data_IF_174631272596
#
_entry.id   IF_174631272596
#
_cell.length_a   1.000
_cell.length_b   1.000
_cell.length_c   1.000
_cell.angle_alpha   90.00
_cell.angle_beta   90.00
_cell.angle_gamma   90.00
#
_symmetry.space_group_name_H-M   'P 1'
#
loop_
_entity.id
_entity.type
_entity.pdbx_description
1 polymer ?
#
# COMPACT_ATOMS: atom_id res chain seq x y z
N UNK A 1 -34.91 55.70 -21.33
CA UNK A 1 -34.86 55.93 -22.96
C UNK A 1 -34.18 56.53 -23.94
N UNK A 2 -33.57 56.20 -24.45
CA UNK A 2 -33.27 56.02 -26.29
C UNK A 2 -32.49 55.32 -26.58
N UNK A 3 -32.96 54.47 -27.47
CA UNK A 3 -32.30 53.49 -28.67
C UNK A 3 -31.72 54.48 -29.59
N UNK A 4 -30.58 54.17 -30.17
CA UNK A 4 -30.50 54.35 -31.71
C UNK A 4 -28.99 53.85 -32.04
N UNK A 5 -29.07 52.92 -33.14
CA UNK A 5 -28.43 52.15 -33.52
C UNK A 5 -28.44 52.91 -35.60
N UNK A 6 -26.94 52.86 -35.63
CA UNK A 6 -26.28 52.96 -37.18
C UNK A 6 -24.99 52.83 -37.33
N UNK A 7 -24.88 51.62 -37.59
CA UNK A 7 -24.83 50.66 -39.01
C UNK A 7 -23.16 51.28 -39.90
N UNK A 8 -22.16 50.44 -39.78
CA UNK A 8 -21.34 49.81 -40.77
C UNK A 8 -20.94 50.76 -42.13
N UNK A 9 -19.36 50.38 -42.54
CA UNK A 9 -18.53 50.35 -43.25
C UNK A 9 -17.60 49.65 -43.21
N UNK A 10 -17.36 48.66 -44.57
CA UNK A 10 -16.87 47.24 -44.61
C UNK A 10 -14.84 48.49 -45.29
N UNK A 11 -14.12 47.56 -44.79
CA UNK A 11 -13.05 47.12 -46.07
C UNK A 11 -12.25 45.70 -45.87
N UNK A 12 -12.65 44.93 -46.66
CA UNK A 12 -12.07 44.15 -47.09
C UNK A 12 -10.70 43.84 -47.72
N UNK A 13 -9.75 43.58 -46.54
CA UNK A 13 -8.42 42.89 -47.35
C UNK A 13 -8.46 41.37 -47.21
N UNK A 14 -8.46 40.18 -48.52
CA UNK A 14 -8.29 39.19 -48.39
C UNK A 14 -6.54 39.20 -48.24
N UNK A 15 -5.67 39.00 -48.03
CA UNK A 15 -4.89 37.83 -47.63
C UNK A 15 -5.17 36.05 -47.44
N UNK A 16 -4.27 35.34 -48.42
CA UNK A 16 -4.71 33.87 -48.65
C UNK A 16 -3.89 33.58 -47.44
N UNK A 17 -4.41 32.17 -47.18
CA UNK A 17 -3.74 30.79 -46.71
C UNK A 17 -2.65 30.80 -46.35
N UNK A 18 -2.53 30.23 -44.70
CA UNK A 18 -1.63 29.09 -44.53
C UNK A 18 -2.56 29.00 -43.39
N UNK A 19 -3.03 27.60 -43.49
CA UNK A 19 -3.68 26.72 -42.71
C UNK A 19 -2.50 25.82 -42.31
N UNK A 20 -1.96 26.39 -40.60
CA UNK A 20 -0.83 25.43 -39.97
C UNK A 20 -2.09 24.71 -39.70
N UNK A 21 -2.19 23.81 -39.84
CA UNK A 21 -2.77 22.41 -39.07
C UNK A 21 -1.75 22.06 -38.23
N UNK A 22 -1.61 22.82 -37.13
CA UNK A 22 -1.15 22.25 -35.76
C UNK A 22 -1.46 20.78 -35.67
N UNK A 23 -0.62 20.34 -35.94
CA UNK A 23 -0.67 18.87 -35.34
C UNK A 23 -0.56 18.35 -34.36
N UNK A 24 -1.74 17.59 -34.01
CA UNK A 24 -2.22 17.24 -32.86
C UNK A 24 -1.18 15.88 -32.89
N UNK A 25 -0.10 15.97 -32.33
CA UNK A 25 1.04 15.14 -31.58
C UNK A 25 0.26 14.38 -30.93
N UNK A 26 0.63 13.16 -32.28
CA UNK A 26 0.30 11.70 -31.52
C UNK A 26 0.45 11.53 -30.25
N UNK A 27 0.26 11.37 -29.19
CA UNK A 27 0.48 11.15 -27.99
C UNK A 27 0.52 10.05 -27.92
N UNK A 28 0.39 8.67 -28.95
CA UNK A 28 0.28 7.70 -29.15
C UNK A 28 2.17 6.74 -29.34
N UNK A 29 2.90 7.05 -28.41
CA UNK A 29 3.72 6.34 -28.56
C UNK A 29 4.90 6.69 -26.97
N UNK A 30 4.35 6.52 -25.99
CA UNK A 30 5.41 6.56 -24.81
C UNK A 30 5.31 5.30 -24.39
N UNK A 31 6.31 4.48 -25.19
CA UNK A 31 6.73 2.77 -24.28
C UNK A 31 7.11 3.35 -22.98
N UNK A 32 6.37 2.87 -21.89
CA UNK A 32 6.71 2.85 -20.59
C UNK A 32 7.79 2.51 -20.13
N UNK A 33 8.73 3.21 -19.65
CA UNK A 33 9.84 3.47 -19.05
C UNK A 33 9.17 1.45 -18.25
N UNK A 34 9.39 0.60 -18.80
CA UNK A 34 8.98 -0.19 -17.44
C UNK A 34 10.37 -0.83 -16.86
N UNK A 35 10.09 -0.53 -15.47
CA UNK A 35 11.49 -0.65 -14.09
C UNK A 35 11.46 -1.96 -13.66
N UNK A 36 10.73 -2.69 -14.77
CA UNK A 36 11.29 -4.17 -13.89
C UNK A 36 12.32 -4.44 -13.10
N UNK A 37 12.97 -4.38 -13.00
CA UNK A 37 14.63 -4.54 -12.05
C UNK A 37 13.97 -3.56 -10.51
N UNK A 38 13.29 -2.27 -10.69
CA UNK A 38 13.50 -1.59 -9.11
C UNK A 38 12.09 -2.41 -8.89
N UNK A 39 11.15 -2.85 -9.52
CA UNK A 39 9.91 -3.60 -8.93
C UNK A 39 10.30 -4.60 -8.34
N UNK A 40 11.61 -4.86 -8.81
CA UNK A 40 12.22 -6.51 -8.02
C UNK A 40 13.12 -5.97 -6.92
N UNK A 41 13.80 -4.98 -7.07
CA UNK A 41 14.75 -4.87 -6.08
C UNK A 41 13.86 -4.49 -4.40
N UNK A 42 12.54 -3.25 -4.76
CA UNK A 42 11.59 -3.11 -4.32
C UNK A 42 10.94 -4.17 -3.30
N UNK A 43 10.56 -5.03 -3.73
CA UNK A 43 10.52 -6.18 -3.34
C UNK A 43 11.55 -7.48 -2.47
N UNK A 44 12.39 -7.62 -3.35
CA UNK A 44 13.29 -8.44 -2.48
C UNK A 44 13.74 -7.59 -1.18
N UNK A 45 14.21 -6.69 -1.10
CA UNK A 45 14.39 -5.50 -0.15
C UNK A 45 13.30 -5.53 0.83
N UNK A 46 12.13 -5.12 0.72
CA UNK A 46 11.02 -5.73 1.35
C UNK A 46 11.10 -6.59 2.52
N UNK A 47 11.22 -7.72 1.39
CA UNK A 47 11.48 -9.53 2.21
C UNK A 47 12.50 -9.51 3.08
N UNK A 48 13.45 -8.81 2.73
CA UNK A 48 14.86 -8.51 3.03
C UNK A 48 14.55 -8.38 5.00
N UNK A 49 13.66 -6.60 4.86
CA UNK A 49 14.01 -6.10 5.91
C UNK A 49 12.29 -6.77 6.88
N UNK A 50 11.43 -7.86 6.11
CA UNK A 50 10.58 -8.46 6.98
C UNK A 50 11.13 -9.50 7.71
N UNK A 51 12.05 -10.15 6.98
CA UNK A 51 12.80 -11.92 7.70
C UNK A 51 13.17 -11.86 9.32
N UNK A 52 12.98 -10.45 9.84
CA UNK A 52 13.27 -10.36 11.45
C UNK A 52 11.64 -11.20 11.94
N UNK A 53 10.51 -11.20 11.13
CA UNK A 53 9.52 -11.84 11.70
C UNK A 53 9.28 -13.35 11.75
N UNK A 54 10.14 -13.53 11.10
CA UNK A 54 10.72 -15.35 10.75
C UNK A 54 11.07 -15.71 11.76
N UNK A 55 11.97 -14.71 12.27
CA UNK A 55 13.25 -15.20 12.99
C UNK A 55 12.55 -15.27 14.73
N UNK A 56 11.86 -14.79 14.69
CA UNK A 56 10.74 -14.20 16.10
C UNK A 56 10.91 -15.02 17.19
N UNK A 57 11.59 -15.08 18.02
CA UNK A 57 11.38 -15.89 19.45
C UNK A 57 10.39 -15.55 20.00
N UNK A 58 9.26 -16.31 19.97
CA UNK A 58 8.03 -15.97 20.71
C UNK A 58 8.57 -16.04 22.34
N UNK A 59 7.58 -15.20 22.94
CA UNK A 59 7.68 -14.64 24.36
C UNK A 59 6.46 -15.88 25.40
N UNK A 60 5.53 -15.72 24.59
CA UNK A 60 4.02 -16.01 25.49
C UNK A 60 3.51 -14.77 25.92
N UNK A 61 4.09 -13.72 25.82
CA UNK A 61 3.40 -12.40 26.26
C UNK A 61 2.71 -12.03 24.69
N UNK A 62 1.74 -11.95 24.44
CA UNK A 62 0.91 -11.21 23.19
C UNK A 62 1.23 -10.00 22.67
N UNK A 63 1.46 -9.24 24.14
CA UNK A 63 1.62 -7.53 23.48
C UNK A 63 3.40 -7.39 22.89
N UNK A 64 3.95 -8.62 23.76
CA UNK A 64 5.48 -8.07 23.34
C UNK A 64 5.86 -8.98 21.93
N UNK A 65 5.07 -10.47 21.59
CA UNK A 65 4.98 -10.78 20.70
C UNK A 65 4.24 -10.06 19.19
N UNK A 66 3.23 -9.16 19.39
CA UNK A 66 2.80 -8.63 18.73
C UNK A 66 3.73 -7.44 18.14
N UNK A 67 4.04 -6.50 19.40
CA UNK A 67 5.09 -5.39 18.69
C UNK A 67 6.66 -5.73 18.16
N UNK A 68 6.94 -6.74 19.05
CA UNK A 68 8.03 -7.63 18.09
C UNK A 68 8.11 -7.87 16.79
N UNK A 69 6.55 -8.76 16.51
CA UNK A 69 6.68 -9.32 15.09
C UNK A 69 6.06 -7.46 14.46
N UNK A 70 5.50 -6.73 14.57
CA UNK A 70 4.90 -5.55 14.08
C UNK A 70 5.97 -4.77 13.30
N UNK A 71 6.95 -4.79 14.11
CA UNK A 71 8.04 -3.95 14.10
C UNK A 71 9.08 -4.09 12.54
N UNK A 72 9.17 -5.27 12.21
CA UNK A 72 10.23 -5.63 10.75
C UNK A 72 9.23 -5.55 9.55
N UNK A 73 7.52 -5.97 9.96
CA UNK A 73 6.84 -5.75 9.45
C UNK A 73 6.60 -4.05 8.95
N UNK A 74 6.51 -3.27 9.46
CA UNK A 74 6.73 -1.75 9.09
C UNK A 74 7.64 -1.79 8.60
N UNK A 75 9.05 -1.93 9.36
CA UNK A 75 10.22 -1.60 8.33
C UNK A 75 10.35 -2.27 6.86
N UNK A 76 9.63 -3.60 6.81
CA UNK A 76 9.52 -4.19 5.01
C UNK A 76 8.43 -2.80 4.32
N UNK A 77 7.24 -2.14 5.30
CA UNK A 77 7.14 -0.99 3.98
C UNK A 77 7.46 -0.05 4.00
N UNK A 78 8.46 0.59 5.13
CA UNK A 78 9.55 1.60 4.69
C UNK A 78 10.29 1.65 3.64
N UNK A 79 10.89 0.23 3.79
CA UNK A 79 12.03 0.09 2.95
C UNK A 79 11.73 -0.22 1.16
N UNK A 80 10.11 -0.81 1.58
CA UNK A 80 9.61 -0.65 0.29
C UNK A 80 9.22 -0.14 -0.40
N UNK A 81 8.58 1.40 0.40
CA UNK A 81 8.43 2.96 -0.15
C UNK A 81 9.42 3.58 -0.52
N UNK A 82 10.54 3.81 0.62
CA UNK A 82 11.85 4.29 0.05
C UNK A 82 12.52 3.73 -1.08
N UNK A 83 12.59 2.07 -1.10
CA UNK A 83 13.30 1.70 -2.59
C UNK A 83 12.87 2.69 -3.80
N UNK A 84 11.71 2.29 -3.76
CA UNK A 84 10.36 2.41 -5.23
C UNK A 84 10.46 3.85 -5.73
N UNK A 85 10.51 4.62 -4.53
CA UNK A 85 10.09 6.11 -4.19
C UNK A 85 10.68 6.77 -5.66
N UNK A 86 11.84 6.59 -5.78
CA UNK A 86 12.58 8.12 -6.88
C UNK A 86 11.86 7.29 -8.41
N UNK A 87 10.87 6.44 -8.86
CA UNK A 87 10.81 5.91 -10.29
C UNK A 87 9.10 5.75 -9.90
N UNK A 88 8.47 6.57 -8.90
CA UNK A 88 6.83 6.92 -9.26
C UNK A 88 6.60 8.13 -9.99
N UNK A 89 5.64 7.93 -10.72
CA UNK A 89 5.53 8.82 -11.84
C UNK A 89 4.32 9.53 -11.46
N UNK A 90 3.53 8.73 -10.64
CA UNK A 90 2.05 8.77 -10.25
C UNK A 90 2.05 10.13 -9.21
N UNK A 91 1.78 11.13 -9.21
CA UNK A 91 1.92 12.53 -8.02
C UNK A 91 1.48 11.81 -6.56
N UNK A 92 -0.12 10.95 -6.70
CA UNK A 92 -0.84 10.85 -5.79
C UNK A 92 0.23 9.39 -4.71
N UNK A 93 0.65 8.32 -6.23
CA UNK A 93 1.28 7.17 -5.62
C UNK A 93 2.51 7.88 -4.67
N UNK A 94 3.17 8.24 -5.43
CA UNK A 94 4.46 9.07 -4.71
C UNK A 94 4.10 9.62 -3.44
N UNK A 95 3.42 10.46 -3.65
CA UNK A 95 2.84 11.22 -2.35
C UNK A 95 2.27 10.07 -0.97
N UNK A 96 1.95 8.68 -1.50
CA UNK A 96 1.11 8.02 -0.33
C UNK A 96 2.77 7.02 0.00
N UNK A 97 3.21 7.03 -1.00
CA UNK A 97 5.26 6.64 -0.36
C UNK A 97 5.72 7.24 0.56
N UNK A 98 5.77 8.80 0.40
CA UNK A 98 6.15 9.68 1.55
C UNK A 98 5.54 9.52 2.61
N UNK A 99 3.76 9.20 2.84
CA UNK A 99 3.19 9.47 3.87
C UNK A 99 2.98 8.50 4.70
N UNK A 100 3.21 7.03 4.26
CA UNK A 100 3.68 5.98 4.54
C UNK A 100 5.31 5.80 5.58
N UNK A 101 6.00 6.59 4.52
CA UNK A 101 7.64 6.71 5.10
C UNK A 101 7.35 7.11 6.44
N UNK A 102 6.49 8.27 6.25
CA UNK A 102 6.90 9.76 7.18
C UNK A 102 5.78 8.55 8.63
N UNK A 103 4.26 8.10 8.17
CA UNK A 103 3.54 7.52 9.19
C UNK A 103 4.24 6.13 9.86
N UNK A 104 5.42 5.27 9.08
CA UNK A 104 5.58 4.11 9.60
C UNK A 104 6.76 4.35 10.48
N UNK A 105 7.77 5.53 9.74
CA UNK A 105 8.51 5.94 10.95
C UNK A 105 8.48 5.94 12.12
N UNK A 106 7.31 6.98 12.55
CA UNK A 106 7.29 7.19 13.77
C UNK A 106 6.77 6.22 13.90
N UNK A 107 6.09 5.09 13.99
CA UNK A 107 6.03 4.42 14.62
C UNK A 107 6.59 2.60 15.01
N UNK A 108 7.55 3.03 14.11
CA UNK A 108 9.02 2.26 14.51
C UNK A 108 9.72 2.77 15.84
N UNK A 109 9.61 4.38 15.57
CA UNK A 109 10.22 4.96 16.84
C UNK A 109 9.69 4.59 18.10
N UNK A 110 7.95 4.40 18.25
CA UNK A 110 7.28 4.31 19.05
C UNK A 110 7.37 2.63 19.45
N UNK A 111 7.74 1.62 18.59
CA UNK A 111 7.69 0.35 18.88
C UNK A 111 8.85 -0.05 19.62
N UNK A 112 9.71 0.64 19.23
CA UNK A 112 11.23 0.55 19.46
C UNK A 112 11.11 0.75 21.15
N UNK A 113 10.87 1.96 21.69
CA UNK A 113 10.78 2.66 22.60
C UNK A 113 9.85 1.97 23.16
N UNK A 114 9.11 1.27 23.15
CA UNK A 114 8.05 0.35 23.49
C UNK A 114 8.62 -1.18 24.08
N UNK A 115 9.42 -1.72 22.94
CA UNK A 115 9.84 -3.15 23.72
C UNK A 115 11.23 -2.48 24.33
N UNK A 116 11.99 -1.55 24.42
CA UNK A 116 12.57 -1.00 25.54
C UNK A 116 12.61 -0.29 26.91
N UNK A 117 11.38 -0.35 26.85
CA UNK A 117 10.31 -0.01 28.16
C UNK A 117 9.29 -0.74 28.75
N UNK A 118 9.24 -1.99 28.14
CA UNK A 118 7.88 -2.59 28.56
C UNK A 118 8.64 -3.74 29.64
N UNK A 119 7.84 -3.99 30.47
CA UNK A 119 8.46 -5.40 31.32
C UNK A 119 7.45 -6.18 31.00
N UNK A 120 7.70 -7.70 30.25
CA UNK A 120 7.21 -8.61 30.41
C UNK A 120 6.50 -9.35 30.98
N UNK A 121 5.20 -9.48 30.85
CA UNK A 121 4.23 -10.59 32.27
C UNK A 121 5.03 -11.27 32.85
N UNK A 122 4.89 -11.74 34.11
CA UNK A 122 5.30 -12.91 34.92
C UNK A 122 5.06 -14.05 34.27
N UNK A 123 5.85 -14.95 34.02
CA UNK A 123 6.18 -16.46 33.76
C UNK A 123 4.85 -17.11 33.41
N UNK A 124 4.20 -17.07 34.74
CA UNK A 124 2.98 -17.92 35.09
C UNK A 124 1.29 -16.95 34.36
N UNK A 125 1.51 -16.23 33.82
CA UNK A 125 0.87 -15.15 32.90
C UNK A 125 1.17 -15.15 31.29
N UNK A 126 2.21 -15.92 31.03
CA UNK A 126 2.88 -16.10 29.51
C UNK A 126 1.73 -17.17 29.14
N UNK A 127 1.02 -17.04 28.09
CA UNK A 127 0.76 -18.20 27.28
C UNK A 127 1.78 -18.40 25.36
N UNK A 128 2.43 -19.26 25.92
CA UNK A 128 3.29 -20.32 24.33
C UNK A 128 2.39 -20.41 23.38
N UNK A 129 1.43 -21.42 23.97
CA UNK A 129 0.36 -22.15 23.08
C UNK A 129 -0.25 -21.17 22.18
N UNK A 130 -0.89 -19.90 22.96
CA UNK A 130 -1.51 -18.92 22.15
C UNK A 130 -0.55 -17.72 21.68
N UNK A 131 0.42 -18.00 21.77
CA UNK A 131 1.77 -16.62 20.93
C UNK A 131 2.03 -17.56 19.99
N UNK A 132 2.20 -18.50 19.64
CA UNK A 132 2.47 -19.31 18.56
C UNK A 132 1.38 -19.89 17.84
N UNK A 133 0.21 -19.56 18.39
CA UNK A 133 -1.04 -19.72 17.38
C UNK A 133 -1.32 -18.40 16.46
N UNK A 134 -1.23 -17.49 17.79
CA UNK A 134 -0.98 -16.12 16.73
C UNK A 134 0.24 -15.79 15.97
N UNK A 135 1.48 -16.11 15.75
CA UNK A 135 1.94 -15.74 14.59
C UNK A 135 1.84 -16.68 13.99
N UNK A 136 1.58 -17.99 13.84
CA UNK A 136 0.98 -18.97 12.66
C UNK A 136 0.02 -18.17 11.81
N UNK A 137 -1.09 -17.49 12.50
CA UNK A 137 -1.97 -17.35 11.47
C UNK A 137 -1.67 -15.85 11.39
N UNK A 138 -0.87 -14.86 11.33
CA UNK A 138 -0.27 -13.74 11.41
C UNK A 138 0.69 -14.25 10.09
N UNK A 139 1.27 -15.16 10.08
CA UNK A 139 2.21 -15.79 8.90
C UNK A 139 1.47 -16.37 7.45
N UNK A 140 0.41 -16.65 8.24
CA UNK A 140 -0.63 -17.52 7.08
C UNK A 140 -1.33 -15.92 6.35
N UNK A 141 -1.48 -15.11 7.43
CA UNK A 141 -2.15 -14.15 6.46
C UNK A 141 -1.10 -13.39 5.87
N UNK A 142 -0.05 -13.09 6.17
CA UNK A 142 1.11 -12.63 5.43
C UNK A 142 1.08 -13.21 3.95
N UNK A 143 1.53 -14.93 3.90
CA UNK A 143 1.88 -15.63 2.75
C UNK A 143 1.10 -15.41 1.54
N UNK A 144 -0.23 -15.57 2.93
CA UNK A 144 -1.53 -15.35 1.60
C UNK A 144 -1.77 -14.25 0.66
N UNK A 145 -0.85 -13.04 0.97
CA UNK A 145 -0.88 -11.98 0.75
C UNK A 145 0.05 -11.55 -0.41
N UNK A 146 0.91 -11.80 -0.35
CA UNK A 146 2.25 -12.26 -1.22
C UNK A 146 2.47 -12.38 -2.40
N UNK A 147 1.61 -12.84 -3.41
CA UNK A 147 1.36 -12.63 -4.74
C UNK A 147 1.15 -12.18 -5.67
N UNK A 148 1.94 -11.44 -5.60
CA UNK A 148 2.09 -9.78 -6.36
C UNK A 148 3.07 -9.89 -7.60
N UNK A 149 2.14 -10.40 -9.26
CA UNK A 149 2.76 -10.18 -10.45
C UNK A 149 3.10 -9.11 -10.63
N UNK A 150 4.34 -8.81 -10.82
CA UNK A 150 4.73 -7.80 -11.32
C UNK A 150 4.93 -7.21 -13.12
N UNK A 151 4.42 -6.22 -12.57
CA UNK A 151 3.98 -5.88 -14.83
C UNK A 151 4.71 -4.73 -14.97
N UNK A 152 6.09 -4.38 -14.41
CA UNK A 152 6.82 -3.52 -14.76
C UNK A 152 6.71 -1.99 -14.59
N UNK A 153 5.63 -1.47 -14.05
CA UNK A 153 4.80 -0.13 -14.00
C UNK A 153 5.15 -0.07 -12.54
N UNK A 154 5.86 1.42 -11.77
CA UNK A 154 6.62 1.41 -10.74
C UNK A 154 5.42 1.29 -9.59
N UNK A 155 4.36 2.47 -10.24
CA UNK A 155 2.81 2.62 -9.77
C UNK A 155 2.12 1.53 -9.13
N UNK A 156 2.03 0.63 -10.44
CA UNK A 156 0.95 -0.27 -10.25
C UNK A 156 1.55 -1.49 -9.59
N UNK A 157 2.74 -1.58 -9.69
CA UNK A 157 3.39 -2.40 -8.71
C UNK A 157 3.85 -2.42 -7.30
N UNK A 158 3.96 -0.82 -7.19
CA UNK A 158 4.00 -0.33 -5.63
C UNK A 158 2.56 -0.93 -4.90
N UNK A 159 1.43 -0.06 -5.59
CA UNK A 159 0.35 -0.26 -4.98
C UNK A 159 -0.06 -1.45 -4.75
N UNK A 160 0.11 -2.61 -5.77
CA UNK A 160 -0.45 -4.32 -5.78
C UNK A 160 0.24 -4.64 -4.73
N UNK A 161 1.84 -4.16 -4.54
CA UNK A 161 2.73 -5.22 -3.12
C UNK A 161 1.87 -4.22 -2.24
N UNK A 162 1.81 -2.95 -1.87
CA UNK A 162 1.61 -2.35 -0.70
C UNK A 162 0.21 -2.91 -0.17
N UNK A 163 -0.50 -3.21 -1.06
CA UNK A 163 -2.66 -3.24 -0.66
C UNK A 163 -2.24 -4.51 0.48
N UNK A 164 -1.59 -5.92 -0.24
CA UNK A 164 -1.80 -6.79 0.85
C UNK A 164 -1.16 -7.13 1.87
N UNK A 165 0.10 -6.37 1.74
CA UNK A 165 0.91 -6.28 3.24
C UNK A 165 -0.10 -5.03 4.31
N UNK A 166 -0.42 -4.12 3.47
CA UNK A 166 -1.79 -3.39 4.79
C UNK A 166 -2.52 -4.24 5.19
N UNK A 167 -3.63 -4.90 4.42
CA UNK A 167 -4.60 -5.70 4.63
C UNK A 167 -4.27 -6.84 5.95
N UNK A 168 -2.57 -7.49 5.58
CA UNK A 168 -2.42 -8.53 6.71
C UNK A 168 -2.02 -7.30 8.09
N UNK A 169 -1.36 -6.31 8.02
CA UNK A 169 -1.07 -5.53 9.24
C UNK A 169 -2.68 -5.04 9.85
N UNK A 170 -3.33 -5.00 9.44
CA UNK A 170 -4.87 -4.79 10.10
C UNK A 170 -5.34 -6.14 10.53
N UNK A 171 -5.10 -6.78 9.17
CA UNK A 171 -5.75 -8.69 10.26
C UNK A 171 -4.65 -9.28 11.35
N UNK A 172 -3.58 -8.79 11.03
CA UNK A 172 -2.89 -8.93 12.42
C UNK A 172 -3.50 -8.62 13.66
N UNK A 173 -3.21 -6.69 13.39
CA UNK A 173 -4.64 -6.20 14.70
C UNK A 173 -5.72 -6.46 15.11
N UNK A 174 -6.12 -7.15 14.60
CA UNK A 174 -7.83 -7.38 14.53
C UNK A 174 -7.83 -8.75 15.49
N UNK A 175 -6.76 -9.63 14.88
CA UNK A 175 -6.75 -10.90 15.68
C UNK A 175 -6.33 -11.11 16.91
N UNK A 176 -5.17 -10.17 16.71
CA UNK A 176 -4.71 -9.97 18.04
C UNK A 176 -5.01 -9.15 19.47
N UNK A 177 -5.47 -8.55 19.25
CA UNK A 177 -6.86 -7.49 20.04
C UNK A 177 -7.68 -8.23 21.02
N UNK A 178 -8.28 -9.13 21.14
CA UNK A 178 -8.70 -9.61 22.44
C UNK A 178 -7.50 -10.46 23.26
N UNK A 179 -6.22 -10.24 22.94
CA UNK A 179 -5.44 -11.52 23.81
C UNK A 179 -4.47 -9.75 23.97
N UNK A 180 -4.53 -9.03 23.78
CA UNK A 180 -3.57 -7.99 24.71
C UNK A 180 -3.87 -7.42 25.72
N UNK A 181 -3.03 -7.24 26.52
CA UNK A 181 -3.26 -6.88 28.04
C UNK A 181 -2.81 -5.76 28.25
N UNK A 182 -1.85 -5.35 27.39
CA UNK A 182 -1.39 -3.65 27.90
C UNK A 182 -2.21 -2.70 26.99
N UNK A 183 -2.66 -1.22 27.81
CA UNK A 183 -3.81 -0.57 26.81
C UNK A 183 -3.25 0.29 26.42
N UNK A 184 -1.53 0.75 25.84
CA UNK A 184 -0.99 1.44 24.89
C UNK A 184 -1.16 0.48 23.78
N UNK A 185 -0.56 -0.81 23.89
CA UNK A 185 -0.70 -2.22 22.86
C UNK A 185 -1.69 -1.85 22.04
N UNK A 186 -3.53 -1.95 22.88
CA UNK A 186 -3.79 -2.29 22.48
C UNK A 186 -5.03 -0.87 21.56
N UNK A 187 -3.81 0.33 21.97
CA UNK A 187 -4.51 2.12 21.63
C UNK A 187 -3.62 1.93 20.37
N UNK A 188 -2.25 1.07 20.02
CA UNK A 188 -1.58 1.24 18.94
C UNK A 188 -1.81 0.31 18.36
N UNK A 189 -2.38 -0.88 18.23
CA UNK A 189 -3.19 -1.62 17.17
C UNK A 189 -4.28 -1.15 16.80
N UNK A 190 -5.17 -0.67 17.26
CA UNK A 190 -6.34 0.20 16.53
C UNK A 190 -5.69 1.56 15.88
N UNK A 191 -4.77 1.79 16.25
CA UNK A 191 -4.36 2.75 15.47
C UNK A 191 -4.15 2.57 13.98
N UNK A 192 -3.11 1.73 14.10
CA UNK A 192 -2.50 0.87 12.70
C UNK A 192 -3.70 0.36 12.20
N UNK A 193 -5.24 -0.02 12.93
CA UNK A 193 -6.30 -0.25 12.09
C UNK A 193 -6.87 0.65 11.51
N UNK A 194 -6.89 1.89 11.54
CA UNK A 194 -7.35 2.85 11.58
C UNK A 194 -6.57 3.80 10.28
N UNK A 195 -5.36 3.89 10.48
CA UNK A 195 -4.63 4.32 9.32
C UNK A 195 -4.64 3.74 8.48
N UNK A 196 -4.25 2.47 8.10
CA UNK A 196 -4.42 1.64 7.39
C UNK A 196 -5.54 0.86 6.40
N UNK A 197 -7.03 1.34 6.94
CA UNK A 197 -7.95 1.03 6.22
C UNK A 197 -8.37 2.41 5.62
N UNK A 198 -7.93 3.33 5.36
CA UNK A 198 -7.79 4.44 4.70
C UNK A 198 -6.80 4.53 3.45
N UNK A 199 -5.77 3.79 3.60
CA UNK A 199 -4.47 4.21 2.80
C UNK A 199 -5.18 2.67 1.85
N UNK A 200 -5.85 1.47 2.38
CA UNK A 200 -6.32 0.69 1.77
C UNK A 200 -7.43 0.76 0.69
N UNK A 201 -8.06 1.84 1.67
CA UNK A 201 -9.60 2.29 0.12
C UNK A 201 -8.87 3.32 -0.66
N UNK A 202 -7.84 3.77 -0.53
CA UNK A 202 -7.34 4.23 -1.46
C UNK A 202 -6.61 3.36 -2.43
N UNK A 203 -5.99 3.13 -2.26
CA UNK A 203 -5.06 1.74 -3.21
C UNK A 203 -6.29 1.05 -3.97
N UNK A 204 -7.34 0.65 -3.27
CA UNK A 204 -8.05 0.05 -4.13
C UNK A 204 -8.79 0.76 -5.15
N UNK A 205 -8.91 1.82 -4.67
CA UNK A 205 -9.88 2.87 -5.92
C UNK A 205 -8.75 3.13 -6.84
N UNK A 206 -7.82 3.46 -6.45
CA UNK A 206 -6.34 4.15 -7.47
C UNK A 206 -6.34 2.80 -8.33
N UNK A 207 -5.64 1.65 -8.00
CA UNK A 207 -5.75 0.05 -8.70
C UNK A 207 -6.78 0.04 -9.53
N UNK A 208 -8.63 0.20 -8.86
CA UNK A 208 -8.88 -0.01 -10.02
C UNK A 208 -10.01 0.35 -10.83
N UNK A 209 -9.17 1.84 -11.12
CA UNK A 209 -9.36 2.75 -12.42
C UNK A 209 -7.87 2.72 -12.95
N UNK A 210 -7.15 2.63 -12.48
CA UNK A 210 -5.46 2.23 -12.96
C UNK A 210 -4.98 1.15 -13.89
N UNK A 211 -5.59 -0.03 -13.37
CA UNK A 211 -5.51 -1.65 -14.04
C UNK A 211 -6.61 -1.92 -14.88
N UNK A 212 -6.95 -1.91 -15.99
CA UNK A 212 -8.02 -2.43 -16.88
C UNK A 212 -7.77 -3.95 -17.11
N UNK A 213 -7.01 -4.80 -16.86
CA UNK A 213 -6.80 -5.99 -16.38
C UNK A 213 -6.84 -7.12 -15.58
N UNK A 214 -7.38 -6.64 -14.35
CA UNK A 214 -7.70 -7.23 -13.34
C UNK A 214 -8.70 -7.67 -13.18
N UNK A 215 -10.16 -6.93 -13.80
CA UNK A 215 -11.08 -6.89 -13.37
C UNK A 215 -11.80 -8.22 -14.12
N UNK A 216 -11.55 -8.62 -15.67
CA UNK A 216 -11.36 -9.30 -16.70
C UNK A 216 -11.25 -11.12 -15.76
N UNK A 217 -10.57 -10.98 -14.87
CA UNK A 217 -10.43 -12.16 -14.43
C UNK A 217 -10.54 -13.07 -13.45
N UNK A 218 -11.22 -11.71 -12.39
CA UNK A 218 -11.98 -11.96 -11.34
C UNK A 218 -13.63 -12.35 -11.64
N UNK A 219 -13.75 -11.69 -13.07
CA UNK A 219 -15.23 -11.77 -12.88
C UNK A 219 -15.69 -13.35 -13.68
N UNK A 220 -14.72 -13.79 -14.61
CA UNK A 220 -14.39 -15.03 -14.89
C UNK A 220 -14.64 -16.26 -14.09
N UNK A 221 -14.06 -16.05 -12.88
CA UNK A 221 -13.95 -17.07 -11.69
C UNK A 221 -14.65 -16.63 -10.87
N UNK A 222 -16.03 -16.27 -10.85
CA UNK A 222 -17.18 -15.96 -9.83
C UNK A 222 -18.08 -16.58 -11.05
N UNK A 223 -18.43 -16.85 -12.04
CA UNK A 223 -19.36 -17.55 -12.87
C UNK A 223 -18.93 -18.75 -12.97
N UNK A 224 -18.33 -19.16 -12.65
CA UNK A 224 -17.84 -20.41 -13.13
C UNK A 224 -17.52 -21.64 -11.64
N UNK A 225 -17.39 -21.48 -10.47
CA UNK A 225 -17.19 -21.90 -9.55
C UNK A 225 -18.80 -22.06 -8.53
N UNK A 226 -19.75 -23.08 -9.08
CA UNK A 226 -20.65 -23.79 -9.08
C UNK A 226 -21.17 -24.91 -9.73
N UNK A 227 -20.20 -26.06 -9.36
CA UNK A 227 -20.63 -27.32 -9.89
C UNK A 227 -19.27 -28.56 -9.52
N UNK A 228 -20.26 -29.11 -8.74
CA UNK A 228 -19.61 -30.74 -8.69
C UNK A 228 -18.73 -30.85 -7.03
N UNK A 229 -19.02 -31.79 -6.34
CA UNK A 229 -18.80 -32.91 -5.15
C UNK A 229 -17.41 -32.63 -4.70
#
# INVERSE_FOLDING_TARGET
>A
MKKSSIAVLFSALISTTAFATDSIADHSQHMPITNLAASKTMMDDSMTAMSGMHSLKLTGDPDLDFIAGMLPHHEGAIVMSESILPTLTDPAVHQLAIDIIKSQKAEVIYMKQWLASHKELPLAQRDMANSKEMMDKSMKIMHNMMEVKLTGNPNIDFMAGMLPHHEAAVKMAEVIMPYLKDQSTKTFAATIVKAQLKEIAFMKAWLKDNTPAIQKTTAAKAMTGHEHH
#
